data_IF_764658541084
#
_entry.id   IF_764658541084
#
_cell.length_a   1.000
_cell.length_b   1.000
_cell.length_c   1.000
_cell.angle_alpha   90.00
_cell.angle_beta   90.00
_cell.angle_gamma   90.00
#
_symmetry.space_group_name_H-M   'P 1'
#
loop_
_entity.id
_entity.type
_entity.pdbx_description
1 polymer ?
#
# COMPACT_ATOMS: atom_id res chain seq x y z
N UNK A 1 -0.09 -30.13 20.77
CA UNK A 1 -0.78 -31.19 19.79
C UNK A 1 -0.86 -29.93 18.69
N UNK A 2 -0.07 -29.91 18.05
CA UNK A 2 0.39 -29.37 17.23
C UNK A 2 -0.65 -29.08 15.63
N UNK A 3 -1.15 -28.50 15.78
CA UNK A 3 -1.97 -27.99 14.45
C UNK A 3 -1.35 -27.08 13.51
N UNK A 4 0.27 -27.07 13.41
CA UNK A 4 1.06 -26.46 12.77
C UNK A 4 0.35 -26.19 11.46
N UNK A 5 0.19 -24.83 10.79
CA UNK A 5 0.08 -24.01 9.13
C UNK A 5 0.54 -25.02 8.40
N UNK A 6 0.17 -26.07 7.74
CA UNK A 6 1.14 -26.91 6.84
C UNK A 6 0.87 -26.44 5.02
N UNK A 7 0.26 -25.42 5.33
CA UNK A 7 0.00 -24.52 4.03
C UNK A 7 1.07 -24.10 3.56
N UNK A 8 2.83 -24.07 3.97
CA UNK A 8 3.63 -23.15 3.61
C UNK A 8 4.60 -24.17 3.76
N UNK A 9 4.72 -25.47 3.75
CA UNK A 9 5.54 -26.01 3.99
C UNK A 9 5.93 -27.12 2.68
N UNK A 10 5.46 -26.67 1.82
CA UNK A 10 5.31 -27.17 0.27
C UNK A 10 6.75 -26.21 -0.51
N UNK A 11 7.71 -26.84 -0.56
CA UNK A 11 9.06 -26.23 -1.61
C UNK A 11 8.83 -25.69 -2.82
N UNK A 12 7.83 -26.14 -3.57
CA UNK A 12 7.04 -25.70 -4.87
C UNK A 12 6.25 -24.47 -4.50
N UNK A 13 5.33 -24.21 -3.48
CA UNK A 13 4.68 -23.47 -3.42
C UNK A 13 5.37 -21.74 -2.84
N UNK A 14 6.51 -22.21 -2.01
CA UNK A 14 7.89 -21.02 -1.94
C UNK A 14 8.36 -20.60 -2.96
N UNK A 15 8.79 -21.28 -3.80
CA UNK A 15 9.45 -21.25 -5.26
C UNK A 15 8.50 -20.30 -5.88
N UNK A 16 7.29 -20.86 -6.71
CA UNK A 16 6.31 -20.14 -6.85
C UNK A 16 5.71 -18.47 -6.74
N UNK A 17 5.84 -18.67 -4.97
CA UNK A 17 5.54 -17.25 -4.70
C UNK A 17 7.01 -16.24 -4.88
N UNK A 18 8.16 -16.58 -4.82
CA UNK A 18 9.27 -15.81 -5.24
C UNK A 18 9.50 -15.72 -6.60
N UNK A 19 9.20 -16.59 -7.45
CA UNK A 19 9.60 -16.34 -8.75
C UNK A 19 8.45 -15.37 -8.98
N UNK A 20 7.05 -15.24 -8.51
CA UNK A 20 6.24 -14.01 -9.02
C UNK A 20 6.40 -12.30 -8.21
N UNK A 21 7.04 -12.54 -7.36
CA UNK A 21 7.48 -11.82 -6.59
C UNK A 21 8.58 -11.08 -7.34
N UNK A 22 9.76 -12.03 -7.72
CA UNK A 22 10.87 -11.29 -8.52
C UNK A 22 9.95 -10.64 -9.89
N UNK A 23 9.44 -11.98 -10.60
CA UNK A 23 8.74 -10.89 -11.91
C UNK A 23 8.04 -9.61 -11.67
N UNK A 24 7.39 -9.23 -10.34
CA UNK A 24 6.88 -8.18 -10.45
C UNK A 24 7.78 -7.02 -9.95
N UNK A 25 8.90 -7.43 -9.00
CA UNK A 25 9.74 -6.45 -9.04
C UNK A 25 10.76 -5.99 -9.96
N UNK A 26 10.77 -6.95 -11.41
CA UNK A 26 11.66 -6.87 -12.54
C UNK A 26 10.72 -6.24 -13.49
N UNK A 27 9.10 -5.90 -13.21
CA UNK A 27 7.98 -5.64 -14.26
C UNK A 27 7.43 -5.76 -15.24
N UNK A 28 8.12 -6.98 -14.99
CA UNK A 28 6.98 -8.37 -15.87
C UNK A 28 6.11 -8.64 -15.77
N UNK A 29 4.93 -8.28 -14.50
CA UNK A 29 3.74 -8.84 -14.30
C UNK A 29 3.55 -7.23 -13.39
N UNK A 30 2.46 -6.86 -14.23
CA UNK A 30 1.88 -6.11 -12.54
C UNK A 30 0.83 -5.86 -11.90
N UNK A 31 0.71 -6.04 -10.49
CA UNK A 31 0.22 -6.54 -9.29
C UNK A 31 -1.43 -5.99 -9.38
N UNK A 32 -1.72 -5.20 -9.81
CA UNK A 32 -2.90 -4.04 -10.17
C UNK A 32 -3.49 -4.93 -11.32
N UNK A 33 -2.99 -5.02 -12.65
CA UNK A 33 -3.99 -6.21 -13.37
C UNK A 33 -4.01 -7.39 -13.20
N UNK A 34 -2.88 -8.09 -11.81
CA UNK A 34 -3.49 -9.66 -11.52
C UNK A 34 -4.53 -9.31 -10.39
N UNK A 35 -4.20 -8.40 -9.90
CA UNK A 35 -5.61 -8.29 -9.03
C UNK A 35 -7.18 -8.15 -9.07
N UNK A 36 -6.90 -7.55 -10.48
CA UNK A 36 -8.42 -6.82 -11.32
C UNK A 36 -9.09 -8.12 -11.92
N UNK A 37 -8.03 -9.10 -12.32
CA UNK A 37 -8.35 -10.29 -13.00
C UNK A 37 -8.97 -11.34 -11.79
N UNK A 38 -8.32 -11.37 -10.46
CA UNK A 38 -8.71 -11.98 -9.97
C UNK A 38 -10.06 -11.58 -9.00
N UNK A 39 -10.49 -10.37 -9.21
CA UNK A 39 -11.61 -9.28 -8.54
C UNK A 39 -12.37 -10.11 -9.19
N UNK A 40 -12.63 -9.91 -10.78
CA UNK A 40 -13.10 -10.35 -12.01
C UNK A 40 -13.99 -12.26 -12.18
N UNK A 41 -13.13 -12.78 -11.65
CA UNK A 41 -13.74 -14.17 -11.10
C UNK A 41 -13.61 -14.45 -9.88
N UNK A 42 -13.51 -13.77 -9.05
CA UNK A 42 -14.17 -13.78 -7.63
C UNK A 42 -15.75 -14.30 -7.61
N UNK A 43 -16.36 -15.10 -6.84
CA UNK A 43 -17.52 -15.50 -7.09
C UNK A 43 -18.27 -14.20 -5.97
N UNK A 44 -19.67 -14.04 -6.37
CA UNK A 44 -20.30 -13.29 -5.45
C UNK A 44 -20.42 -13.53 -4.17
N UNK A 45 -19.80 -12.90 -3.74
CA UNK A 45 -20.26 -13.95 -1.89
C UNK A 45 -21.27 -13.25 -1.20
N UNK A 46 -21.80 -14.64 -1.28
CA UNK A 46 -23.10 -15.02 -0.84
C UNK A 46 -23.71 -14.34 0.86
N UNK A 47 -22.52 -14.13 1.34
CA UNK A 47 -22.83 -14.23 2.90
C UNK A 47 -22.25 -12.23 2.65
N UNK A 48 -23.49 -11.91 2.97
CA UNK A 48 -23.68 -10.33 3.83
C UNK A 48 -24.49 -10.14 4.61
N UNK A 49 -23.81 -10.90 6.02
CA UNK A 49 -24.33 -11.59 7.27
C UNK A 49 -23.66 -10.49 8.37
N UNK A 50 -22.06 -10.27 7.73
CA UNK A 50 -21.51 -9.15 9.06
C UNK A 50 -21.03 -7.82 8.40
N UNK A 51 -22.02 -6.73 8.34
CA UNK A 51 -21.25 -5.42 8.59
C UNK A 51 -20.36 -5.16 9.07
N UNK A 52 -19.19 -4.95 8.88
CA UNK A 52 -17.73 -4.74 9.34
C UNK A 52 -17.64 -3.35 9.21
N UNK A 53 -18.06 -2.16 9.84
CA UNK A 53 -17.43 -1.14 9.87
C UNK A 53 -16.29 -0.85 9.82
N UNK A 54 -15.74 0.03 8.48
CA UNK A 54 -14.29 -0.02 8.13
C UNK A 54 -13.49 1.59 9.85
N UNK A 55 -12.27 1.05 9.95
CA UNK A 55 -12.19 2.24 11.13
C UNK A 55 -10.51 2.18 10.66
N UNK A 56 -10.29 3.43 10.88
CA UNK A 56 -8.97 3.88 10.81
C UNK A 56 -8.20 4.10 11.99
N UNK A 57 -7.17 4.06 13.15
CA UNK A 57 -6.86 4.86 13.76
C UNK A 57 -5.29 4.79 13.64
N UNK A 58 -5.03 6.08 13.72
CA UNK A 58 -3.25 6.51 13.80
C UNK A 58 -3.01 7.22 14.94
N UNK A 59 -2.16 6.39 15.81
CA UNK A 59 -1.18 6.42 16.92
C UNK A 59 0.08 6.66 16.38
N UNK A 60 0.77 8.30 17.16
CA UNK A 60 2.45 8.51 17.19
C UNK A 60 2.35 8.43 18.94
N UNK A 61 1.69 7.72 19.38
CA UNK A 61 2.45 7.24 21.01
C UNK A 61 2.73 5.57 21.15
N UNK A 62 1.84 5.16 20.29
CA UNK A 62 2.40 2.75 20.32
C UNK A 62 3.92 2.87 19.99
N UNK A 63 4.45 3.58 19.46
CA UNK A 63 5.72 3.86 18.95
C UNK A 63 6.85 4.75 19.32
N UNK A 64 7.80 4.60 19.88
CA UNK A 64 8.99 5.68 19.83
C UNK A 64 9.63 6.56 18.62
N UNK A 65 9.56 5.82 17.55
CA UNK A 65 10.13 6.40 16.42
C UNK A 65 9.37 6.03 15.07
N UNK A 66 8.25 5.50 14.88
CA UNK A 66 6.83 5.44 14.25
C UNK A 66 5.74 5.97 14.46
N UNK A 67 5.22 6.34 13.56
CA UNK A 67 3.68 6.17 13.17
C UNK A 67 2.88 5.34 12.91
N UNK A 68 2.06 4.62 14.14
CA UNK A 68 1.27 3.30 13.83
C UNK A 68 0.04 3.81 13.64
N UNK A 69 0.01 2.98 12.20
CA UNK A 69 -1.63 2.75 11.31
C UNK A 69 -2.65 1.54 11.41
N UNK A 70 -3.39 1.61 12.44
CA UNK A 70 -4.21 0.61 12.33
C UNK A 70 -5.38 0.71 11.80
N UNK A 71 -5.67 -0.30 10.70
CA UNK A 71 -6.74 -0.58 9.60
C UNK A 71 -8.10 -1.83 10.47
N UNK A 72 -9.07 -1.82 10.50
CA UNK A 72 -9.86 -2.61 10.83
C UNK A 72 -10.67 -2.43 9.52
N UNK A 73 -10.95 -3.57 9.00
CA UNK A 73 -12.51 -3.64 8.18
C UNK A 73 -12.65 -5.26 7.14
N UNK A 74 -13.30 -5.49 6.65
CA UNK A 74 -13.93 -6.66 5.85
C UNK A 74 -12.62 -7.03 5.02
N UNK A 75 -12.46 -8.23 5.05
CA UNK A 75 -11.19 -8.68 4.42
C UNK A 75 -12.21 -8.95 2.83
N UNK A 76 -11.05 -8.73 1.97
CA UNK A 76 -12.15 -8.75 0.28
C UNK A 76 -10.66 -8.97 -0.72
N UNK A 77 -10.49 -9.07 -1.66
CA UNK A 77 -9.24 -9.36 -2.60
C UNK A 77 -8.98 -7.87 -2.63
N UNK A 78 -7.67 -7.29 -2.59
CA UNK A 78 -7.17 -6.66 -3.23
C UNK A 78 -6.85 -5.52 -2.22
N UNK A 79 -7.38 -6.01 -1.14
CA UNK A 79 -7.67 -4.76 0.11
C UNK A 79 -6.12 -4.43 0.63
N UNK A 80 -4.75 -5.32 1.13
CA UNK A 80 -3.93 -4.64 1.43
C UNK A 80 -2.84 -4.12 -0.03
N UNK A 81 -3.49 -4.42 -1.02
CA UNK A 81 -2.96 -3.71 -2.18
C UNK A 81 -3.33 -2.12 -2.13
N UNK A 82 -4.78 -1.98 -2.21
CA UNK A 82 -4.87 -0.62 -1.99
C UNK A 82 -4.44 0.08 -0.69
N UNK A 83 -4.54 -0.62 0.40
CA UNK A 83 -3.88 0.44 1.45
C UNK A 83 -2.92 0.40 1.27
N UNK A 84 -1.66 -0.17 1.07
CA UNK A 84 -0.27 -0.06 0.84
C UNK A 84 -0.61 1.16 -0.46
N UNK A 85 -0.83 0.64 -1.32
CA UNK A 85 -0.86 1.95 -2.58
C UNK A 85 -1.28 3.24 -1.70
N UNK A 86 -2.58 3.37 -0.81
CA UNK A 86 -2.98 4.59 0.04
C UNK A 86 -1.84 5.12 0.88
N UNK A 87 -0.93 4.42 1.77
CA UNK A 87 0.31 5.07 2.54
C UNK A 87 0.74 5.33 1.33
N UNK A 88 1.99 4.55 0.67
CA UNK A 88 2.61 5.17 -0.72
C UNK A 88 2.15 6.34 -0.75
N UNK A 89 1.09 6.17 -1.59
CA UNK A 89 0.54 7.91 -1.98
C UNK A 89 0.58 8.81 -1.69
N UNK A 90 0.55 8.52 0.09
CA UNK A 90 0.71 10.26 1.03
C UNK A 90 2.00 10.09 1.27
N UNK A 91 3.28 10.00 0.84
CA UNK A 91 4.41 9.81 0.74
C UNK A 91 4.96 8.81 2.20
N UNK A 92 4.19 8.08 2.52
CA UNK A 92 4.80 7.51 3.65
C UNK A 92 5.71 6.15 3.30
N UNK A 93 6.88 5.96 4.05
CA UNK A 93 7.45 4.23 4.16
C UNK A 93 6.95 3.62 5.10
N UNK A 94 6.60 2.55 4.54
CA UNK A 94 6.18 1.44 5.43
C UNK A 94 7.65 0.19 6.06
N UNK A 95 7.81 0.96 7.45
CA UNK A 95 9.27 -0.27 7.78
C UNK A 95 8.52 -1.45 8.41
N UNK A 96 7.49 -1.84 8.78
CA UNK A 96 6.86 -3.31 9.25
C UNK A 96 5.48 -3.33 9.22
N UNK A 97 4.76 -4.14 9.25
CA UNK A 97 3.43 -4.46 9.21
C UNK A 97 3.28 -5.51 9.51
N UNK A 98 2.13 -5.74 10.89
CA UNK A 98 1.24 -7.01 11.06
C UNK A 98 -0.28 -7.08 10.10
N UNK A 99 -0.40 -8.13 9.70
CA UNK A 99 -1.46 -8.44 8.96
C UNK A 99 -2.33 -9.46 9.45
N UNK A 100 -2.98 -9.57 10.21
CA UNK A 100 -4.30 -10.20 10.51
C UNK A 100 -5.60 -10.37 9.98
N UNK A 101 -5.79 -11.98 9.50
CA UNK A 101 -7.20 -11.67 9.06
C UNK A 101 -7.54 -12.76 9.93
N UNK A 102 -8.85 -12.72 10.43
CA UNK A 102 -10.16 -13.28 11.42
C UNK A 102 -11.28 -14.05 10.91
N UNK A 103 -11.52 -14.45 9.97
CA UNK A 103 -12.76 -15.20 8.78
C UNK A 103 -12.71 -13.66 7.88
N UNK A 104 -14.11 -12.87 7.78
CA UNK A 104 -14.09 -11.89 7.03
C UNK A 104 -13.49 -10.22 7.67
N UNK A 105 -12.67 -10.50 8.86
CA UNK A 105 -12.56 -9.43 9.18
C UNK A 105 -11.00 -9.16 9.42
N UNK A 106 -10.24 -8.17 9.00
CA UNK A 106 -9.10 -7.81 9.13
C UNK A 106 -8.76 -7.06 10.13
N UNK A 107 -7.33 -7.34 10.86
CA UNK A 107 -6.90 -5.83 11.79
C UNK A 107 -5.65 -6.31 11.43
N UNK A 108 -5.16 -5.04 10.13
CA UNK A 108 -3.86 -4.50 9.85
C UNK A 108 -3.09 -3.64 10.76
N UNK A 109 -1.62 -3.51 10.92
CA UNK A 109 -1.00 -2.51 11.89
C UNK A 109 0.39 -2.40 11.37
N UNK A 110 0.54 -1.06 10.78
CA UNK A 110 1.44 -0.28 9.89
C UNK A 110 1.96 0.57 10.70
N UNK A 111 3.27 0.76 10.70
CA UNK A 111 4.63 1.22 11.29
C UNK A 111 4.98 2.01 9.94
N UNK A 112 4.95 3.54 10.17
CA UNK A 112 5.21 3.87 9.09
C UNK A 112 5.69 5.27 9.44
N UNK A 113 6.50 5.79 8.42
CA UNK A 113 7.74 7.09 8.82
C UNK A 113 7.36 8.03 7.53
N UNK A 114 7.38 8.92 7.12
CA UNK A 114 7.33 10.27 6.24
C UNK A 114 8.71 9.86 5.87
N UNK A 115 8.96 10.51 4.32
CA UNK A 115 10.18 10.56 3.27
C UNK A 115 11.35 10.75 4.24
N UNK A 116 11.73 11.54 5.12
CA UNK A 116 12.65 12.05 6.11
C UNK A 116 12.50 10.88 6.99
N UNK A 117 12.23 9.88 7.14
CA UNK A 117 12.53 8.53 8.27
C UNK A 117 11.89 9.25 9.42
N UNK A 118 10.98 10.51 9.76
CA UNK A 118 10.22 10.52 11.30
C UNK A 118 8.53 10.45 11.01
N UNK A 119 8.00 10.60 12.38
CA UNK A 119 7.12 10.29 12.69
C UNK A 119 5.82 11.20 12.31
N UNK A 120 5.00 11.18 11.78
CA UNK A 120 3.97 12.37 11.23
C UNK A 120 3.23 12.82 12.44
N UNK A 121 3.46 14.13 12.31
CA UNK A 121 3.54 14.86 13.36
C UNK A 121 1.98 16.10 13.24
N UNK A 122 2.06 16.57 11.66
CA UNK A 122 0.94 17.29 11.55
C UNK A 122 0.04 16.67 11.39
N UNK A 123 -1.51 17.51 12.55
CA UNK A 123 -2.55 16.75 12.23
C UNK A 123 -3.34 16.68 11.19
N UNK A 124 -2.83 18.23 10.45
CA UNK A 124 -3.84 18.05 8.83
C UNK A 124 -3.56 17.12 8.20
N UNK A 125 -2.03 16.56 7.71
CA UNK A 125 -1.09 15.36 7.26
C UNK A 125 -1.90 13.96 7.64
N UNK A 126 -2.19 14.02 9.16
CA UNK A 126 -3.09 13.06 9.68
C UNK A 126 -4.40 12.56 9.49
N UNK A 127 -5.04 13.76 9.72
CA UNK A 127 -6.70 13.95 8.78
C UNK A 127 -6.48 13.14 7.19
N UNK A 128 -5.70 13.95 6.05
CA UNK A 128 -5.90 13.25 5.03
C UNK A 128 -5.99 12.13 4.61
N UNK A 129 -4.03 11.19 5.88
CA UNK A 129 -4.06 10.04 5.71
C UNK A 129 -5.49 8.98 5.80
N UNK A 130 -5.99 9.27 7.11
CA UNK A 130 -6.94 8.93 7.74
C UNK A 130 -8.36 8.75 6.53
N UNK A 131 -8.51 9.56 5.98
CA UNK A 131 -9.59 9.62 4.97
C UNK A 131 -9.38 8.91 3.63
N UNK A 132 -7.74 8.96 2.98
CA UNK A 132 -7.58 8.47 2.10
C UNK A 132 -7.53 6.87 1.97
N UNK A 133 -7.31 6.60 3.83
CA UNK A 133 -6.84 5.22 3.95
C UNK A 133 -8.73 4.64 4.24
N UNK A 134 -9.66 5.23 4.62
CA UNK A 134 -10.54 4.92 4.76
C UNK A 134 -11.47 4.77 3.48
N UNK A 135 -11.08 5.57 2.30
CA UNK A 135 -11.63 5.29 1.12
C UNK A 135 -11.22 3.96 0.79
N UNK A 136 -9.73 3.67 0.77
CA UNK A 136 -9.59 2.62 0.77
C UNK A 136 -9.91 1.33 0.87
N UNK A 137 -10.10 1.27 2.07
CA UNK A 137 -10.49 -0.07 3.22
C UNK A 137 -12.09 -0.11 2.48
N UNK A 138 -12.67 1.01 1.94
CA UNK A 138 -14.10 1.26 1.24
C UNK A 138 -14.32 0.37 0.24
N UNK A 139 -12.88 0.50 -0.56
CA UNK A 139 -13.09 0.09 -2.18
C UNK A 139 -12.97 1.37 -2.96
N UNK A 140 -12.98 2.13 -2.68
CA UNK A 140 -12.62 3.16 -3.76
C UNK A 140 -11.16 3.24 -3.74
N UNK A 141 -10.92 2.97 -5.26
CA UNK A 141 -9.45 2.91 -6.19
C UNK A 141 -8.96 4.06 -5.44
N UNK A 142 -7.93 4.32 -4.83
CA UNK A 142 -7.05 5.87 -4.22
C UNK A 142 -6.16 5.92 -6.03
N UNK A 143 -7.38 6.88 -6.96
CA UNK A 143 -6.29 6.59 -8.53
C UNK A 143 -5.16 7.85 -7.81
N UNK A 144 -4.27 7.56 -8.28
CA UNK A 144 -2.97 8.90 -8.47
C UNK A 144 -3.34 9.90 -9.25
N UNK A 145 -3.67 10.79 -8.83
CA UNK A 145 -3.71 12.10 -9.56
C UNK A 145 -1.99 11.95 -10.47
N UNK A 146 -2.83 11.95 -11.30
CA UNK A 146 -1.34 12.33 -12.67
C UNK A 146 -0.49 13.86 -12.12
N UNK A 147 0.05 13.71 -11.80
CA UNK A 147 1.13 14.91 -11.09
C UNK A 147 1.23 15.59 -12.31
N UNK A 148 1.12 17.15 -12.99
CA UNK A 148 1.60 17.59 -13.87
C UNK A 148 3.09 17.40 -13.86
N UNK A 149 3.19 16.43 -14.83
CA UNK A 149 5.17 16.44 -15.66
C UNK A 149 5.86 17.55 -15.40
N UNK A 150 6.96 17.94 -14.37
CA UNK A 150 7.50 18.60 -14.39
C UNK A 150 8.23 18.76 -15.51
N UNK A 151 8.11 20.51 -15.65
CA UNK A 151 8.87 21.18 -16.78
C UNK A 151 9.95 20.47 -17.15
N UNK A 152 10.32 20.04 -18.36
CA UNK A 152 11.63 19.25 -19.12
C UNK A 152 12.75 20.86 -18.91
N UNK A 153 14.05 20.06 -18.74
CA UNK A 153 15.26 21.16 -18.37
C UNK A 153 15.39 22.07 -19.66
N UNK A 154 15.46 22.79 -19.91
CA UNK A 154 15.81 24.01 -20.23
C UNK A 154 16.97 23.83 -21.20
N UNK A 155 16.98 23.77 -22.23
CA UNK A 155 18.59 23.48 -23.30
C UNK A 155 19.00 25.40 -23.07
N UNK A 156 20.38 24.57 -22.59
CA UNK A 156 21.37 25.53 -22.03
C UNK A 156 21.95 26.05 -23.36
N UNK A 157 21.62 27.01 -24.07
CA UNK A 157 22.57 27.13 -25.01
C UNK A 157 23.69 27.93 -25.02
N UNK A 158 24.75 27.29 -25.02
CA UNK A 158 26.50 27.48 -25.20
C UNK A 158 26.29 28.68 -26.05
N UNK A 159 26.24 30.21 -25.73
CA UNK A 159 26.46 31.32 -26.12
C UNK A 159 28.42 30.97 -26.31
N UNK A 160 28.37 30.47 -27.72
CA UNK A 160 30.33 31.06 -27.97
C UNK A 160 30.60 32.48 -28.66
N UNK A 161 31.55 32.81 -27.61
CA UNK A 161 31.94 34.03 -27.64
C UNK A 161 33.08 34.60 -29.04
N UNK A 162 33.23 35.16 -29.94
CA UNK A 162 33.94 35.07 -30.97
C UNK A 162 35.42 35.74 -30.54
N UNK A 163 36.73 35.10 -30.65
CA UNK A 163 38.21 35.63 -30.58
C UNK A 163 38.30 36.36 -31.60
N UNK A 164 38.62 38.13 -31.35
CA UNK A 164 39.30 38.45 -32.58
C UNK A 164 40.56 38.85 -32.22
N UNK A 165 41.72 38.81 -33.51
CA UNK A 165 43.01 38.84 -33.31
C UNK A 165 43.42 40.03 -32.13
#
# INVERSE_FOLDING_TARGET
HDNECTAYRNSMDLRRIRERVQDAMEGKIRPSIELEKAQKSALPNRTRVFKVPPHVLIDNKASRSHTVIEINGRNRPALLYDVTTAITFNGLQIASAHISTYGERVVDVFYVKDVFGLKIESERKIEVIRKTLMEAIGGVAVKPKKGKATAKPKKVTKRAEPVKP
#
